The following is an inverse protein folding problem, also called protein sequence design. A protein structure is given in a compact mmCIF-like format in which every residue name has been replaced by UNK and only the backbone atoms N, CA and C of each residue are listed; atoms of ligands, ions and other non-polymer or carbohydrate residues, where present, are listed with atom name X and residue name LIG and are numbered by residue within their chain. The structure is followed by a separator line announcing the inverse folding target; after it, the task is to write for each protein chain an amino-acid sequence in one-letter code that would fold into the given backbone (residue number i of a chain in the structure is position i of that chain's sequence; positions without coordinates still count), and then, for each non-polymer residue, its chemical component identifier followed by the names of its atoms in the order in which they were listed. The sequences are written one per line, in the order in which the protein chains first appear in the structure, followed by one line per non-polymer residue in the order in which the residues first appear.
data_IF_580059929053
#
_entry.id   IF_580059929053
#
_cell.length_a   1.000
_cell.length_b   1.000
_cell.length_c   1.000
_cell.angle_alpha   90.00
_cell.angle_beta   90.00
_cell.angle_gamma   90.00
#
_symmetry.space_group_name_H-M   'P 1'
#
loop_
_entity.id
_entity.type
_entity.pdbx_description
1 polymer ?
#
# COMPACT_ATOMS: atom_id res chain seq x y z
N UNK A 1 -18.77 -3.05 41.71
CA UNK A 1 -18.24 -2.55 39.78
C UNK A 1 -18.51 -1.77 39.32
N UNK A 2 -18.22 -0.58 39.40
CA UNK A 2 -18.77 0.57 38.66
C UNK A 2 -17.96 0.41 37.10
N UNK A 3 -18.63 -0.08 36.02
CA UNK A 3 -18.95 -0.38 34.59
C UNK A 3 -18.70 0.97 34.12
N UNK A 4 -17.43 1.57 33.42
CA UNK A 4 -17.13 3.25 33.15
C UNK A 4 -18.52 3.25 31.69
N UNK A 5 -18.82 3.88 31.53
CA UNK A 5 -19.48 4.28 30.14
C UNK A 5 -18.88 3.95 29.35
N UNK A 6 -18.89 3.08 27.95
CA UNK A 6 -18.27 3.03 26.93
C UNK A 6 -18.93 4.32 26.11
N UNK A 7 -17.61 5.21 25.96
CA UNK A 7 -17.87 6.44 24.73
C UNK A 7 -18.80 5.86 23.34
N UNK A 8 -19.73 6.50 22.85
CA UNK A 8 -20.46 5.65 21.61
C UNK A 8 -19.60 6.28 21.04
N UNK A 9 -18.60 5.88 19.70
CA UNK A 9 -18.00 5.65 18.42
C UNK A 9 -18.89 6.79 17.45
N UNK A 10 -19.00 8.43 17.71
CA UNK A 10 -19.71 8.65 16.57
C UNK A 10 -19.99 8.59 15.07
N UNK A 11 -18.99 7.72 14.79
CA UNK A 11 -19.25 6.81 13.16
C UNK A 11 -19.93 5.42 13.38
N UNK A 12 -19.49 5.07 14.45
CA UNK A 12 -19.80 3.37 14.72
C UNK A 12 -18.77 2.76 14.29
N UNK A 13 -18.42 1.44 14.40
CA UNK A 13 -17.35 0.70 14.76
C UNK A 13 -16.87 0.62 12.60
N UNK A 14 -15.40 0.77 12.72
CA UNK A 14 -14.84 0.95 10.96
C UNK A 14 -15.14 -0.48 10.56
N UNK A 15 -15.67 -0.64 9.15
CA UNK A 15 -15.96 -1.92 8.88
C UNK A 15 -14.78 -2.82 8.37
N UNK A 16 -13.43 -2.52 8.61
CA UNK A 16 -12.52 -3.65 8.94
C UNK A 16 -12.76 -4.06 10.37
N UNK A 17 -13.90 -3.82 11.32
CA UNK A 17 -13.48 -4.94 12.84
C UNK A 17 -13.89 -6.32 11.99
N UNK A 18 -15.08 -6.84 11.25
CA UNK A 18 -15.05 -7.95 11.13
C UNK A 18 -13.99 -9.06 10.55
N UNK A 19 -13.11 -8.28 9.70
CA UNK A 19 -11.76 -8.56 9.38
C UNK A 19 -10.56 -8.53 10.00
N UNK A 20 -10.62 -8.31 11.01
CA UNK A 20 -9.74 -8.57 12.33
C UNK A 20 -10.08 -9.24 13.34
N UNK A 21 -11.04 -9.17 13.05
CA UNK A 21 -11.69 -11.31 13.85
C UNK A 21 -10.72 -12.09 12.98
N UNK A 22 -11.13 -12.03 12.04
CA UNK A 22 -10.75 -13.41 10.66
C UNK A 22 -8.77 -13.12 10.99
N UNK A 23 -8.11 -12.01 10.72
CA UNK A 23 -6.66 -12.09 10.64
C UNK A 23 -6.23 -12.50 12.59
N UNK A 24 -6.78 -12.46 13.15
CA UNK A 24 -6.26 -12.37 14.33
C UNK A 24 -6.88 -13.82 14.99
N UNK A 25 -8.07 -14.59 14.09
CA UNK A 25 -8.15 -15.97 14.94
C UNK A 25 -6.94 -16.65 15.08
N UNK A 26 -7.03 -17.13 16.41
CA UNK A 26 -5.95 -18.14 16.89
C UNK A 26 -4.36 -17.30 16.79
N UNK A 27 -4.50 -16.47 17.38
CA UNK A 27 -3.45 -15.38 17.61
C UNK A 27 -3.53 -14.88 19.10
N UNK A 28 -2.90 -15.11 19.88
CA UNK A 28 -2.80 -14.73 21.46
C UNK A 28 -1.42 -13.70 21.40
N UNK A 29 -2.45 -12.67 21.88
CA UNK A 29 -0.77 -11.50 22.36
C UNK A 29 -0.78 -11.44 23.51
N UNK A 30 0.08 -11.90 24.66
CA UNK A 30 0.48 -12.24 25.66
C UNK A 30 1.29 -10.72 26.10
N UNK A 31 1.82 -9.93 25.19
CA UNK A 31 2.10 -8.66 25.72
C UNK A 31 3.57 -8.83 26.57
N UNK A 32 4.13 -9.70 26.41
CA UNK A 32 5.96 -9.94 26.98
C UNK A 32 6.51 -8.97 26.06
N UNK A 33 6.07 -8.19 25.11
CA UNK A 33 6.84 -7.42 24.25
C UNK A 33 6.20 -6.22 23.91
N UNK A 34 5.02 -5.86 24.51
CA UNK A 34 4.18 -4.56 25.14
C UNK A 34 5.52 -3.77 25.41
N UNK A 35 5.96 -2.42 24.37
CA UNK A 35 6.75 -1.45 25.05
C UNK A 35 5.80 -0.57 25.56
N UNK A 36 6.08 0.31 26.33
CA UNK A 36 4.81 1.47 27.28
C UNK A 36 5.97 2.66 27.11
N UNK A 37 5.84 3.68 26.30
CA UNK A 37 6.46 4.89 26.48
C UNK A 37 6.83 5.54 27.41
N UNK A 38 7.84 6.00 28.13
CA UNK A 38 7.67 6.45 29.42
C UNK A 38 7.65 5.46 30.63
N UNK A 39 7.47 4.52 30.32
CA UNK A 39 8.16 3.14 31.40
C UNK A 39 9.78 3.13 30.97
N UNK A 40 10.38 3.97 32.13
CA UNK A 40 11.88 3.78 32.02
C UNK A 40 12.07 2.38 32.91
N UNK A 41 12.32 1.00 31.98
CA UNK A 41 13.65 0.11 32.27
C UNK A 41 14.52 0.36 33.16
N UNK A 42 14.19 0.33 34.26
CA UNK A 42 15.27 0.18 35.69
C UNK A 42 15.54 -1.24 35.90
N UNK A 43 16.17 -1.62 35.21
CA UNK A 43 17.35 -2.56 35.04
C UNK A 43 18.65 -2.07 35.52
N UNK A 44 18.80 -1.46 36.74
CA UNK A 44 19.62 -0.99 37.18
C UNK A 44 21.06 -2.21 37.21
N UNK A 45 22.41 -2.05 36.05
CA UNK A 45 23.76 -2.20 35.80
C UNK A 45 24.24 -1.45 35.72
N UNK A 46 24.12 0.05 35.56
CA UNK A 46 25.16 0.99 35.45
C UNK A 46 26.09 0.91 36.65
N UNK A 47 27.18 0.25 36.09
CA UNK A 47 28.29 0.49 37.17
C UNK A 47 29.68 0.53 36.63
N UNK A 48 30.05 1.83 36.92
CA UNK A 48 31.48 2.78 36.92
C UNK A 48 31.88 2.72 35.25
N UNK A 49 32.00 3.51 34.90
CA UNK A 49 33.11 4.84 35.38
C UNK A 49 34.10 4.28 34.42
N UNK A 50 34.66 4.71 33.24
CA UNK A 50 36.28 4.64 32.54
C UNK A 50 37.75 5.00 33.59
N UNK A 51 37.53 3.70 34.22
CA UNK A 51 39.21 3.73 34.88
C UNK A 51 39.95 3.30 33.45
N UNK A 52 40.78 4.37 33.31
CA UNK A 52 41.96 3.91 32.54
C UNK A 52 42.80 3.88 32.99
N UNK A 53 43.48 2.54 33.18
CA UNK A 53 44.36 1.66 33.65
C UNK A 53 45.67 1.46 32.94
N UNK A 54 46.24 3.29 33.06
CA UNK A 54 47.43 3.18 32.64
C UNK A 54 48.82 1.76 33.45
N UNK A 55 49.35 1.06 33.26
CA UNK A 55 50.07 0.35 33.80
C UNK A 55 51.64 0.43 32.75
N UNK A 56 52.76 0.76 33.12
CA UNK A 56 53.57 0.24 34.17
C UNK A 56 54.25 0.76 35.03
N UNK A 57 53.88 1.42 36.67
CA UNK A 57 54.82 1.98 37.09
C UNK A 57 55.87 0.91 37.47
N UNK A 58 56.97 0.62 37.15
CA UNK A 58 58.34 -0.12 37.62
C UNK A 58 59.04 0.05 38.33
N UNK A 59 58.39 -0.17 39.87
CA UNK A 59 59.22 -0.22 40.93
C UNK A 59 60.03 -1.38 41.57
N UNK A 60 61.58 -1.15 41.35
CA UNK A 60 62.41 -2.36 41.52
C UNK A 60 62.22 -2.30 43.05
N UNK A 61 62.73 -3.86 43.05
CA UNK A 61 63.30 -3.74 44.21
C UNK A 61 64.35 -5.19 43.95
N UNK A 62 64.98 -5.57 43.56
CA UNK A 62 66.29 -6.47 44.60
C UNK A 62 66.45 -7.84 44.74
N UNK A 63 67.22 -8.68 43.70
CA UNK A 63 67.85 -10.01 44.32
C UNK A 63 67.05 -11.16 43.95
N UNK A 64 67.62 -11.84 42.93
CA UNK A 64 68.70 -12.80 42.92
C UNK A 64 69.06 -13.35 41.71
N UNK A 65 70.26 -13.48 41.53
CA UNK A 65 70.51 -14.08 40.52
C UNK A 65 70.28 -15.82 40.46
N UNK A 66 70.04 -16.23 39.63
CA UNK A 66 70.13 -17.62 39.16
C UNK A 66 70.71 -17.98 37.36
N UNK A 67 71.46 -18.23 36.94
CA UNK A 67 71.65 -18.35 35.25
C UNK A 67 71.00 -19.87 34.98
N UNK A 68 70.00 -19.30 33.84
CA UNK A 68 70.03 -20.63 33.24
C UNK A 68 70.23 -19.84 31.30
N UNK A 69 71.28 -20.85 30.87
CA UNK A 69 71.09 -20.74 29.52
C UNK A 69 70.19 -21.24 28.99
N UNK A 70 69.15 -21.37 27.95
CA UNK A 70 68.59 -21.96 26.86
C UNK A 70 68.63 -20.99 25.61
N UNK A 71 69.86 -21.04 24.74
CA UNK A 71 69.61 -20.84 23.26
C UNK A 71 68.43 -21.72 22.55
N UNK A 72 67.36 -20.72 22.30
CA UNK A 72 66.42 -21.63 21.13
C UNK A 72 65.30 -20.82 21.61
N UNK A 73 64.93 -19.23 20.85
CA UNK A 73 63.44 -19.09 20.07
C UNK A 73 62.35 -19.75 19.40
N UNK A 74 61.77 -20.17 20.69
CA UNK A 74 60.79 -21.02 20.41
C UNK A 74 59.67 -20.32 20.93
N UNK A 75 58.73 -20.07 20.77
CA UNK A 75 57.35 -19.16 20.66
C UNK A 75 57.15 -19.89 22.09
N UNK A 76 56.28 -19.57 22.92
CA UNK A 76 56.09 -20.23 24.53
C UNK A 76 54.54 -21.02 24.11
N UNK A 77 54.54 -22.32 24.28
CA UNK A 77 52.98 -23.12 23.66
C UNK A 77 51.90 -22.29 24.01
N UNK A 78 52.26 -20.94 24.88
CA UNK A 78 50.48 -20.17 25.60
C UNK A 78 50.56 -19.31 24.53
N UNK A 79 51.98 -18.61 23.43
CA UNK A 79 51.65 -17.49 22.66
C UNK A 79 51.50 -18.50 21.29
N UNK A 80 51.21 -19.78 21.08
CA UNK A 80 51.16 -20.60 20.11
C UNK A 80 49.52 -20.68 20.29
N UNK A 81 48.86 -21.07 21.55
CA UNK A 81 47.70 -21.10 21.48
C UNK A 81 46.83 -19.73 21.26
N UNK A 82 47.42 -18.66 22.15
CA UNK A 82 46.61 -17.29 21.49
C UNK A 82 46.50 -16.60 20.52
N UNK A 83 47.59 -17.06 19.40
CA UNK A 83 47.81 -17.11 18.15
C UNK A 83 46.78 -17.89 17.25
N UNK A 84 46.63 -18.90 17.55
CA UNK A 84 45.61 -20.00 17.07
C UNK A 84 44.19 -19.41 17.29
N UNK A 85 43.98 -19.28 18.73
CA UNK A 85 42.46 -18.50 19.19
C UNK A 85 42.16 -17.33 18.40
N UNK A 86 43.12 -16.36 18.05
CA UNK A 86 43.38 -15.11 17.57
C UNK A 86 43.03 -15.31 16.17
N UNK A 87 43.63 -16.39 15.31
CA UNK A 87 43.53 -16.91 13.62
C UNK A 87 41.66 -17.35 13.81
N UNK A 88 41.28 -18.01 14.44
CA UNK A 88 40.04 -18.51 14.90
C UNK A 88 39.13 -17.80 15.00
N UNK A 89 39.12 -16.67 16.04
CA UNK A 89 38.36 -15.34 16.04
C UNK A 89 38.31 -14.86 14.67
N UNK A 90 39.43 -14.40 14.20
CA UNK A 90 39.59 -13.36 12.87
C UNK A 90 38.56 -14.06 11.47
N UNK A 91 39.27 -15.50 11.60
CA UNK A 91 38.08 -16.24 10.51
C UNK A 91 36.86 -16.57 10.61
N UNK A 92 36.53 -16.52 12.11
CA UNK A 92 34.37 -16.39 12.24
C UNK A 92 34.26 -14.75 12.38
N UNK A 93 35.08 -14.09 12.60
CA UNK A 93 34.46 -12.53 12.18
C UNK A 93 34.43 -12.37 10.88
N UNK A 94 35.50 -12.65 9.91
CA UNK A 94 35.44 -13.08 8.64
C UNK A 94 34.27 -13.33 8.09
N UNK A 95 33.74 -14.87 8.50
CA UNK A 95 32.84 -15.52 8.14
C UNK A 95 31.69 -14.80 8.32
N UNK A 96 31.07 -14.61 9.57
CA UNK A 96 30.24 -13.50 9.84
C UNK A 96 29.95 -12.33 9.11
N UNK A 97 30.83 -11.57 8.53
CA UNK A 97 30.80 -10.18 7.87
C UNK A 97 30.58 -10.52 6.72
N UNK A 98 30.99 -11.84 5.78
CA UNK A 98 30.49 -12.46 4.64
C UNK A 98 28.94 -12.67 4.15
N UNK A 99 28.91 -13.29 5.78
CA UNK A 99 26.95 -13.79 5.73
C UNK A 99 26.11 -12.63 5.98
N UNK A 100 26.31 -11.58 6.50
CA UNK A 100 25.95 -10.53 6.72
C UNK A 100 25.56 -9.65 5.43
N UNK A 101 27.06 -9.93 4.75
CA UNK A 101 27.04 -8.86 3.93
C UNK A 101 25.59 -9.69 2.80
N UNK A 102 25.97 -10.62 2.24
CA UNK A 102 25.20 -11.57 1.67
C UNK A 102 23.79 -11.15 2.00
N UNK A 103 23.48 -11.20 3.56
CA UNK A 103 21.81 -11.24 4.30
C UNK A 103 21.22 -10.02 3.59
N UNK A 104 21.94 -8.56 3.89
CA UNK A 104 21.96 -7.28 3.26
C UNK A 104 21.28 -7.23 2.00
N UNK A 105 22.66 -7.86 0.84
CA UNK A 105 22.47 -7.81 -0.47
C UNK A 105 20.96 -8.72 -0.64
N UNK A 106 20.90 -9.46 -0.18
CA UNK A 106 19.10 -10.58 -0.63
C UNK A 106 18.13 -9.66 0.19
N UNK A 107 18.61 -9.17 0.95
CA UNK A 107 16.98 -7.71 1.74
C UNK A 107 17.32 -6.59 0.53
N UNK A 108 18.36 -6.11 0.18
CA UNK A 108 17.99 -5.09 -0.71
C UNK A 108 17.54 -5.41 -2.13
N UNK A 109 18.13 -6.49 -2.40
CA UNK A 109 16.76 -7.25 -3.83
C UNK A 109 15.75 -7.61 -3.72
N UNK A 110 15.05 -7.97 -2.20
CA UNK A 110 13.55 -8.22 -2.02
C UNK A 110 13.06 -6.75 -2.14
N UNK A 111 13.85 -5.85 -1.27
CA UNK A 111 13.05 -4.79 -1.65
C UNK A 111 12.84 -3.99 -2.68
N UNK A 112 13.99 -4.09 -3.53
CA UNK A 112 13.45 -3.48 -4.90
C UNK A 112 12.60 -4.31 -5.71
N UNK A 113 12.70 -5.93 -5.92
CA UNK A 113 11.71 -6.97 -6.32
C UNK A 113 10.73 -6.24 -5.86
N UNK A 114 10.14 -5.73 -4.62
CA UNK A 114 8.54 -5.34 -4.06
C UNK A 114 8.30 -4.10 -4.40
N UNK A 115 9.45 -3.24 -4.76
CA UNK A 115 9.46 -2.00 -5.09
C UNK A 115 9.10 -1.79 -6.79
N UNK A 116 10.23 -2.72 -7.65
CA UNK A 116 9.18 -2.62 -8.98
C UNK A 116 7.79 -3.47 -9.07
N UNK A 117 7.60 -4.30 -8.26
CA UNK A 117 5.88 -4.99 -8.74
C UNK A 117 4.98 -3.64 -7.88
N UNK A 118 5.29 -2.94 -6.77
CA UNK A 118 4.31 -1.88 -6.59
C UNK A 118 4.35 -0.43 -7.58
N UNK A 119 5.73 -0.52 -8.26
CA UNK A 119 5.62 0.50 -9.19
C UNK A 119 4.55 -0.18 -10.35
N UNK A 120 4.76 -0.86 -11.15
CA UNK A 120 3.97 -1.91 -12.28
C UNK A 120 2.54 -2.14 -11.65
N UNK A 121 2.30 -2.72 -10.26
CA UNK A 121 0.52 -2.02 -9.62
C UNK A 121 0.11 -1.18 -10.12
N UNK A 122 0.77 -0.46 -10.16
CA UNK A 122 0.12 1.36 -9.79
C UNK A 122 -0.10 1.89 -10.68
N UNK A 123 1.04 1.52 -11.82
CA UNK A 123 1.13 2.01 -13.61
C UNK A 123 -0.48 0.75 -14.01
N UNK A 124 -0.38 0.25 -13.66
CA UNK A 124 -1.86 -0.68 -14.11
C UNK A 124 -2.72 -0.16 -13.55
N UNK A 125 -2.82 -0.02 -12.30
CA UNK A 125 -3.96 0.89 -11.81
C UNK A 125 -4.35 2.16 -12.34
N UNK A 126 -3.42 3.02 -13.05
CA UNK A 126 -3.99 4.15 -13.38
C UNK A 126 -4.16 3.90 -14.68
N UNK A 127 -3.80 2.93 -15.71
CA UNK A 127 -4.11 2.78 -16.80
C UNK A 127 -5.54 2.09 -16.92
N UNK A 128 -6.22 1.50 -16.16
CA UNK A 128 -7.13 1.28 -15.96
C UNK A 128 -8.50 2.11 -15.37
N UNK A 129 -7.75 3.18 -14.85
CA UNK A 129 -8.74 4.42 -14.36
C UNK A 129 -8.44 5.49 -15.81
N UNK A 130 -7.33 5.12 -16.51
CA UNK A 130 -7.42 6.35 -17.66
C UNK A 130 -8.49 5.24 -18.54
N UNK A 131 -8.25 4.48 -18.67
CA UNK A 131 -9.16 3.44 -20.01
C UNK A 131 -10.61 3.66 -19.48
N UNK A 132 -10.96 3.80 -18.48
CA UNK A 132 -12.54 3.83 -18.20
C UNK A 132 -13.01 5.04 -18.33
N UNK A 133 -12.25 6.14 -17.98
CA UNK A 133 -12.25 7.55 -18.14
C UNK A 133 -12.85 7.81 -19.28
N UNK A 134 -11.66 7.23 -20.40
CA UNK A 134 -11.96 7.25 -22.10
C UNK A 134 -13.04 6.92 -22.12
N UNK A 135 -13.49 5.38 -21.96
CA UNK A 135 -14.76 5.24 -22.34
C UNK A 135 -15.89 5.65 -21.94
N UNK A 136 -15.73 6.29 -20.59
CA UNK A 136 -17.00 7.15 -20.48
C UNK A 136 -17.43 8.54 -21.20
N UNK A 137 -15.91 9.32 -21.68
CA UNK A 137 -16.03 10.41 -22.42
C UNK A 137 -16.50 10.16 -23.86
N UNK A 138 -16.17 9.18 -24.42
CA UNK A 138 -16.69 8.86 -25.62
C UNK A 138 -18.21 8.59 -25.20
N UNK A 139 -18.42 7.67 -24.40
CA UNK A 139 -20.08 7.64 -24.58
C UNK A 139 -21.09 8.19 -24.09
N UNK A 140 -20.54 9.92 -23.31
CA UNK A 140 -20.81 10.93 -23.53
C UNK A 140 -21.11 11.62 -24.38
N UNK A 141 -20.08 11.58 -25.17
CA UNK A 141 -19.95 12.43 -26.48
C UNK A 141 -20.25 11.86 -27.65
N UNK A 142 -20.85 10.21 -27.61
CA UNK A 142 -22.06 9.45 -28.28
C UNK A 142 -23.35 10.21 -28.36
N UNK A 143 -23.52 9.91 -27.00
CA UNK A 143 -24.89 10.24 -26.22
C UNK A 143 -24.98 11.67 -26.48
N UNK A 144 -24.69 12.86 -26.25
CA UNK A 144 -24.44 13.93 -26.85
C UNK A 144 -24.61 14.39 -28.26
N UNK A 145 -23.94 13.97 -28.81
CA UNK A 145 -24.03 13.42 -30.38
C UNK A 145 -25.69 13.38 -31.14
N UNK A 146 -25.54 12.28 -30.49
CA UNK A 146 -27.13 11.84 -30.69
C UNK A 146 -28.40 12.48 -30.05
N UNK A 147 -28.59 12.75 -29.33
CA UNK A 147 -29.09 13.74 -28.49
C UNK A 147 -29.07 15.01 -29.70
N UNK A 148 -27.87 15.92 -30.10
CA UNK A 148 -28.01 16.67 -31.06
C UNK A 148 -28.34 16.47 -32.37
N UNK A 149 -28.21 15.40 -32.84
CA UNK A 149 -28.64 15.00 -34.05
C UNK A 149 -30.66 14.82 -33.98
N UNK A 150 -30.86 14.11 -32.86
CA UNK A 150 -32.73 14.17 -32.98
C UNK A 150 -33.13 16.02 -32.65
N UNK A 151 -32.24 16.71 -31.93
CA UNK A 151 -32.73 18.31 -31.94
C UNK A 151 -32.90 18.80 -32.89
N UNK A 152 -31.77 18.77 -33.95
CA UNK A 152 -31.89 19.27 -35.72
C UNK A 152 -32.76 18.35 -36.74
N UNK A 153 -33.21 17.21 -36.13
CA UNK A 153 -34.35 16.03 -37.43
C UNK A 153 -35.77 16.85 -36.23
N UNK A 154 -35.74 16.99 -35.63
CA UNK A 154 -37.09 17.40 -34.57
C UNK A 154 -37.06 19.14 -35.29
N UNK A 155 -36.46 20.09 -35.48
CA UNK A 155 -36.21 21.31 -35.39
C UNK A 155 -36.55 21.46 -37.02
N UNK A 156 -35.60 20.09 -38.01
CA UNK A 156 -36.31 20.04 -39.63
C UNK A 156 -37.98 19.92 -40.32
N UNK A 157 -38.51 19.06 -39.23
CA UNK A 157 -39.49 18.30 -38.84
C UNK A 157 -40.72 20.00 -38.42
N UNK A 158 -40.29 20.46 -37.69
CA UNK A 158 -40.51 22.09 -38.00
C UNK A 158 -41.94 21.46 -36.42
N UNK A 159 -41.31 20.82 -35.31
CA UNK A 159 -41.87 20.71 -33.76
C UNK A 159 -41.91 22.31 -33.37
N UNK A 160 -42.83 22.60 -32.90
CA UNK A 160 -42.10 24.44 -31.66
C UNK A 160 -41.87 23.79 -30.74
N UNK A 161 -40.10 24.41 -30.44
CA UNK A 161 -39.72 24.22 -28.86
C UNK A 161 -40.95 24.92 -27.86
N UNK A 162 -40.94 23.67 -26.91
CA UNK A 162 -42.27 23.74 -26.27
C UNK A 162 -43.58 23.02 -26.30
N UNK A 163 -43.89 22.60 -27.51
CA UNK A 163 -45.10 21.77 -27.92
C UNK A 163 -44.82 20.61 -26.84
N UNK A 164 -46.16 20.01 -26.51
CA UNK A 164 -45.93 19.08 -25.56
C UNK A 164 -45.32 18.05 -26.20
N UNK A 165 -45.64 17.85 -27.95
CA UNK A 165 -44.79 16.88 -28.49
C UNK A 165 -43.41 16.30 -28.64
N UNK A 166 -42.82 18.24 -28.31
CA UNK A 166 -41.27 18.73 -28.53
C UNK A 166 -41.09 17.75 -26.36
N UNK A 167 -41.88 17.89 -25.69
CA UNK A 167 -41.56 17.86 -24.02
C UNK A 167 -41.55 15.97 -24.00
N UNK A 168 -42.23 15.76 -24.95
CA UNK A 168 -43.06 14.10 -25.06
C UNK A 168 -41.69 13.19 -25.47
N UNK A 169 -40.69 14.00 -26.73
CA UNK A 169 -39.58 13.81 -27.00
C UNK A 169 -38.57 13.04 -26.45
N UNK A 170 -38.51 13.74 -24.86
CA UNK A 170 -37.36 13.78 -23.95
C UNK A 170 -37.37 12.35 -23.41
N UNK A 171 -38.95 11.87 -22.93
CA UNK A 171 -39.74 10.62 -22.60
C UNK A 171 -39.87 9.83 -23.95
N UNK A 172 -39.89 9.93 -24.69
CA UNK A 172 -39.70 9.08 -25.80
C UNK A 172 -38.24 8.28 -25.97
N UNK A 173 -37.10 9.63 -25.66
CA UNK A 173 -35.89 8.80 -26.27
C UNK A 173 -35.59 7.99 -24.95
N UNK A 174 -35.57 7.56 -23.90
CA UNK A 174 -35.46 7.05 -23.03
C UNK A 174 -36.24 5.67 -22.98
N UNK A 175 -37.60 5.40 -23.98
CA UNK A 175 -37.71 4.42 -24.57
C UNK A 175 -36.95 3.58 -25.48
N UNK A 176 -36.02 2.52 -25.56
CA UNK A 176 -35.07 2.40 -26.37
C UNK A 176 -36.41 1.71 -28.06
N UNK A 177 -37.10 0.66 -27.70
CA UNK A 177 -38.07 0.23 -28.53
C UNK A 177 -38.33 1.54 -29.21
N UNK A 178 -39.37 2.85 -28.83
CA UNK A 178 -39.53 3.97 -29.36
C UNK A 178 -38.54 4.83 -30.10
N UNK A 179 -37.75 5.36 -29.16
CA UNK A 179 -36.46 5.85 -30.07
C UNK A 179 -36.35 5.32 -31.61
N UNK A 180 -35.86 3.87 -31.43
CA UNK A 180 -35.87 2.83 -32.75
C UNK A 180 -36.49 3.11 -33.55
N UNK A 181 -37.28 2.78 -33.21
CA UNK A 181 -38.74 3.17 -34.42
C UNK A 181 -38.72 4.47 -35.21
N UNK A 182 -38.98 5.46 -33.84
CA UNK A 182 -39.08 7.06 -34.33
C UNK A 182 -37.72 7.16 -35.24
N UNK A 183 -36.65 7.01 -34.44
CA UNK A 183 -35.33 7.10 -35.87
C UNK A 183 -35.31 6.67 -37.19
N UNK A 184 -35.85 5.34 -37.16
CA UNK A 184 -35.94 4.73 -38.49
C UNK A 184 -37.04 5.38 -39.51
N UNK A 185 -38.00 6.10 -38.95
CA UNK A 185 -38.96 6.78 -39.59
C UNK A 185 -38.22 8.26 -40.62
N UNK A 186 -38.07 7.70 -41.60
CA UNK A 186 -37.68 9.02 -42.26
C UNK A 186 -38.79 9.67 -42.93
N UNK A 187 -40.36 9.96 -42.54
CA UNK A 187 -41.21 10.58 -42.86
C UNK A 187 -41.58 11.90 -41.87
N UNK A 188 -41.76 13.50 -42.33
CA UNK A 188 -41.66 13.86 -40.67
C UNK A 188 -43.11 14.08 -40.17
N UNK A 189 -44.53 13.82 -40.82
CA UNK A 189 -45.64 13.53 -40.97
C UNK A 189 -45.97 12.64 -39.85
N UNK A 190 -45.45 11.10 -40.30
CA UNK A 190 -45.13 9.75 -39.59
C UNK A 190 -44.32 9.80 -38.50
N UNK A 191 -43.34 10.76 -37.86
CA UNK A 191 -42.66 11.01 -36.77
C UNK A 191 -43.68 11.50 -35.89
N UNK A 192 -44.51 12.70 -36.56
CA UNK A 192 -45.47 13.24 -35.26
C UNK A 192 -46.71 12.50 -35.16
N UNK A 193 -47.00 11.79 -35.98
CA UNK A 193 -47.68 10.87 -35.98
C UNK A 193 -48.06 9.51 -34.80
N UNK A 194 -46.28 9.01 -34.61
CA UNK A 194 -45.85 8.66 -33.71
C UNK A 194 -45.56 8.91 -32.33
N UNK A 195 -45.15 10.16 -32.74
CA UNK A 195 -45.20 10.94 -31.05
C UNK A 195 -46.46 11.02 -30.21
N UNK A 196 -47.96 11.52 -31.28
CA UNK A 196 -48.59 11.60 -30.55
C UNK A 196 -49.73 9.93 -30.69
N UNK A 197 -49.27 9.20 -31.38
CA UNK A 197 -49.85 7.78 -30.36
C UNK A 197 -49.53 7.42 -29.22
N UNK A 198 -47.92 7.49 -29.13
CA UNK A 198 -47.19 7.71 -27.94
C UNK A 198 -47.50 8.10 -26.44
N UNK A 199 -48.21 9.53 -26.51
CA UNK A 199 -48.88 10.40 -25.79
C UNK A 199 -49.77 9.66 -25.24
N UNK A 200 -50.78 9.27 -26.48
CA UNK A 200 -52.12 8.65 -25.95
C UNK A 200 -51.87 7.81 -25.12
N UNK A 201 -51.10 6.62 -25.89
CA UNK A 201 -50.83 4.99 -25.36
C UNK A 201 -50.26 5.46 -23.60
N UNK A 202 -49.40 6.51 -23.53
CA UNK A 202 -48.69 6.76 -22.28
C UNK A 202 -49.77 7.72 -21.12
N UNK A 203 -50.64 8.34 -21.77
CA UNK A 203 -51.92 9.13 -20.99
C UNK A 203 -50.96 10.65 -20.87
N UNK A 204 -50.37 11.24 -21.44
CA UNK A 204 -49.35 12.27 -21.13
C UNK A 204 -50.51 13.92 -21.62
N UNK A 205 -51.01 13.31 -22.81
CA UNK A 205 -52.10 14.44 -23.11
C UNK A 205 -53.39 13.37 -23.52
#
# INVERSE_FOLDING_TARGET
MYGHPQKKLKYGPPEYLPLMGQNFDGVAVDGSTSFVPGQEDVDEDDNDVMEVRDSPATSGSRKRGSSTNTTGATKSPIVRIIESLLQQNNNAAAANLKFLERQAAEQTEFMKRQATEFVEFMERQTEIERNREEQKALREQEETSEIHQMIQIVRDDGLEAGSMEYVVMGLLWKDFAMKKLWWGCKIAEKRLQLIRNYMRVNNLA
#
